data_IF_008440534365
#
_entry.id   IF_008440534365
#
_cell.length_a   1.000
_cell.length_b   1.000
_cell.length_c   1.000
_cell.angle_alpha   90.00
_cell.angle_beta   90.00
_cell.angle_gamma   90.00
#
_symmetry.space_group_name_H-M   'P 1'
#
loop_
_entity.id
_entity.type
_entity.pdbx_description
1 polymer ?
#
# COMPACT_ATOMS: atom_id res chain seq x y z
N UNK A 1 20.83 8.70 -2.07
CA UNK A 1 19.56 8.16 -1.45
C UNK A 1 18.72 7.86 -2.72
N UNK A 2 18.20 6.91 -3.23
CA UNK A 2 17.31 6.93 -4.67
C UNK A 2 16.26 7.03 -4.13
N UNK A 3 15.47 8.51 -5.36
CA UNK A 3 14.62 8.49 -5.50
C UNK A 3 13.45 7.85 -6.69
N UNK A 4 12.25 7.38 -6.39
CA UNK A 4 11.40 6.57 -6.96
C UNK A 4 10.31 6.57 -7.30
N UNK A 5 9.38 7.75 -8.40
CA UNK A 5 8.57 8.31 -8.73
C UNK A 5 7.18 6.69 -8.61
N UNK A 6 5.75 6.99 -7.98
CA UNK A 6 5.18 5.91 -8.04
C UNK A 6 3.66 6.56 -8.25
N UNK A 7 3.25 6.08 -9.54
CA UNK A 7 1.71 6.50 -9.55
C UNK A 7 0.76 5.61 -9.07
N UNK A 8 -0.75 6.07 -8.55
CA UNK A 8 -1.91 5.02 -8.11
C UNK A 8 -2.67 5.75 -8.30
N UNK A 9 -4.01 4.80 -8.92
CA UNK A 9 -5.60 5.29 -8.33
C UNK A 9 -6.01 4.87 -7.18
N UNK A 10 -6.48 5.61 -6.76
CA UNK A 10 -7.42 5.11 -5.67
C UNK A 10 -9.33 4.31 -5.86
N UNK A 11 -8.88 2.86 -6.20
CA UNK A 11 -10.21 2.49 -6.99
C UNK A 11 -10.63 2.14 -5.59
N UNK A 12 -10.46 1.59 -4.30
CA UNK A 12 -11.68 1.51 -3.29
C UNK A 12 -12.56 2.95 -3.43
N UNK A 13 -12.19 4.23 -3.47
CA UNK A 13 -13.13 5.27 -3.45
C UNK A 13 -13.65 5.60 -4.82
N UNK A 14 -13.88 4.33 -5.51
CA UNK A 14 -15.10 4.77 -7.03
C UNK A 14 -15.99 4.55 -6.68
N UNK A 15 -16.81 5.70 -7.01
CA UNK A 15 -18.17 5.38 -7.07
C UNK A 15 -18.81 4.96 -7.94
N UNK A 16 -19.12 3.57 -7.74
CA UNK A 16 -19.89 3.03 -9.43
C UNK A 16 -20.92 3.40 -10.10
N UNK A 17 -22.25 3.99 -8.80
CA UNK A 17 -22.70 4.56 -9.41
C UNK A 17 -22.40 6.13 -10.72
N UNK A 18 -21.49 6.88 -9.86
CA UNK A 18 -20.95 7.99 -10.88
C UNK A 18 -20.15 7.17 -12.50
N UNK A 19 -19.62 6.36 -11.95
CA UNK A 19 -18.57 5.32 -13.22
C UNK A 19 -20.13 4.92 -13.94
N UNK A 20 -20.91 4.45 -13.86
CA UNK A 20 -21.92 4.25 -15.06
C UNK A 20 -22.56 5.21 -15.41
N UNK A 21 -22.65 6.05 -15.00
CA UNK A 21 -23.76 7.67 -15.79
C UNK A 21 -22.92 7.93 -16.53
N UNK A 22 -21.06 7.97 -16.43
CA UNK A 22 -20.38 8.05 -17.42
C UNK A 22 -20.09 7.64 -18.35
N UNK A 23 -20.22 6.47 -18.53
CA UNK A 23 -20.24 5.63 -19.31
C UNK A 23 -21.27 4.88 -20.34
N UNK A 24 -22.22 6.07 -20.84
CA UNK A 24 -22.98 6.25 -21.71
C UNK A 24 -22.07 6.27 -23.02
N UNK A 25 -21.90 5.08 -23.33
CA UNK A 25 -21.16 5.18 -25.19
C UNK A 25 -22.45 4.94 -26.07
N UNK A 26 -22.14 5.76 -27.07
CA UNK A 26 -23.25 6.00 -28.10
C UNK A 26 -22.67 5.49 -29.00
N UNK A 27 -22.48 3.98 -29.21
CA UNK A 27 -21.84 2.92 -30.47
C UNK A 27 -22.04 3.16 -31.54
N UNK A 28 -21.41 4.45 -32.85
CA UNK A 28 -21.50 3.94 -34.22
C UNK A 28 -20.05 2.67 -34.32
N UNK A 29 -20.67 1.53 -35.13
CA UNK A 29 -19.85 0.48 -34.89
C UNK A 29 -19.66 0.74 -36.21
N UNK A 30 -18.42 0.95 -36.49
CA UNK A 30 -17.76 0.36 -37.74
C UNK A 30 -16.49 -0.17 -38.14
N UNK A 31 -15.60 -0.48 -36.90
CA UNK A 31 -14.55 -1.44 -36.72
C UNK A 31 -14.68 -2.00 -35.40
N UNK A 32 -14.16 -2.88 -35.09
CA UNK A 32 -13.72 -3.38 -33.85
C UNK A 32 -12.45 -2.37 -32.85
N UNK A 33 -11.55 -2.70 -33.46
CA UNK A 33 -10.38 -1.81 -33.07
C UNK A 33 -10.92 -0.42 -33.05
N UNK A 34 -11.24 0.36 -33.68
CA UNK A 34 -12.08 2.20 -33.49
C UNK A 34 -12.80 1.34 -32.22
N UNK A 35 -13.63 0.70 -32.06
CA UNK A 35 -14.65 -0.09 -30.84
C UNK A 35 -13.86 0.28 -29.57
N UNK A 36 -12.66 -0.37 -29.46
CA UNK A 36 -12.19 -0.90 -28.64
C UNK A 36 -11.23 0.48 -28.06
N UNK A 37 -10.85 1.35 -28.79
CA UNK A 37 -10.52 2.34 -28.72
C UNK A 37 -10.89 3.64 -27.97
N UNK A 38 -12.19 3.59 -28.78
CA UNK A 38 -13.06 5.00 -28.28
C UNK A 38 -13.62 4.23 -26.86
N UNK A 39 -14.13 3.35 -26.46
CA UNK A 39 -14.47 2.43 -25.16
C UNK A 39 -12.85 2.75 -24.13
N UNK A 40 -11.91 2.65 -24.49
CA UNK A 40 -10.77 2.84 -23.85
C UNK A 40 -10.71 4.03 -23.56
N UNK A 41 -10.71 4.80 -24.19
CA UNK A 41 -10.52 6.20 -23.98
C UNK A 41 -11.97 6.93 -23.17
N UNK A 42 -13.00 6.59 -23.59
CA UNK A 42 -14.29 7.33 -22.55
C UNK A 42 -13.75 6.71 -20.98
N UNK A 43 -13.63 4.94 -20.79
CA UNK A 43 -13.53 4.47 -19.68
C UNK A 43 -12.04 5.40 -18.88
N UNK A 44 -11.06 5.65 -19.75
CA UNK A 44 -9.67 6.68 -19.07
C UNK A 44 -10.06 7.72 -18.60
N UNK A 45 -11.52 8.43 -19.24
CA UNK A 45 -11.42 9.37 -18.83
C UNK A 45 -12.43 9.81 -17.63
N UNK A 46 -13.45 9.04 -18.03
CA UNK A 46 -14.03 8.61 -16.38
C UNK A 46 -13.17 8.29 -15.33
N UNK A 47 -12.43 7.22 -15.37
CA UNK A 47 -11.42 6.88 -14.74
C UNK A 47 -10.64 8.38 -13.67
N UNK A 48 -10.18 8.99 -14.83
CA UNK A 48 -9.47 10.22 -14.70
C UNK A 48 -10.54 11.48 -13.49
N UNK A 49 -11.37 11.67 -13.97
CA UNK A 49 -12.15 12.46 -12.80
C UNK A 49 -12.64 11.74 -11.75
N UNK A 50 -13.20 10.34 -11.79
CA UNK A 50 -13.59 10.06 -10.33
C UNK A 50 -12.33 9.64 -9.73
N UNK A 51 -11.35 8.68 -10.13
CA UNK A 51 -10.33 8.65 -9.17
C UNK A 51 -8.77 9.08 -9.96
N UNK A 52 -8.68 10.25 -10.33
CA UNK A 52 -7.32 11.06 -10.49
C UNK A 52 -6.30 9.89 -9.93
N UNK A 53 -5.21 9.92 -10.87
CA UNK A 53 -3.69 9.68 -10.54
C UNK A 53 -2.94 10.40 -9.77
N UNK A 54 -2.80 9.86 -8.45
CA UNK A 54 -1.67 10.56 -7.77
C UNK A 54 0.00 9.76 -7.98
N UNK A 55 0.80 10.93 -8.34
CA UNK A 55 1.84 11.23 -8.81
C UNK A 55 2.57 11.36 -7.75
N UNK A 56 3.34 10.55 -6.67
CA UNK A 56 4.26 11.01 -5.56
C UNK A 56 5.83 10.31 -5.79
N UNK A 57 7.00 11.45 -5.62
CA UNK A 57 8.15 10.80 -5.27
C UNK A 57 8.33 10.44 -3.92
N UNK A 58 9.01 8.96 -3.83
CA UNK A 58 9.08 8.41 -2.32
C UNK A 58 11.12 8.17 -2.64
N UNK A 59 11.51 8.69 -1.19
CA UNK A 59 12.74 8.48 -0.98
C UNK A 59 13.07 7.20 -0.74
N UNK A 60 13.44 6.33 -1.11
CA UNK A 60 13.88 5.18 -1.09
C UNK A 60 15.28 5.44 -0.02
N UNK A 61 15.11 4.89 1.24
CA UNK A 61 16.10 4.88 2.31
C UNK A 61 16.90 3.58 1.78
N UNK A 62 17.96 3.74 1.82
CA UNK A 62 18.87 2.10 1.94
C UNK A 62 18.96 1.82 3.46
N UNK A 63 18.29 0.27 3.10
CA UNK A 63 18.37 -0.29 4.81
C UNK A 63 19.67 -0.14 5.48
N UNK A 64 20.06 0.19 6.71
CA UNK A 64 20.80 0.18 6.97
C UNK A 64 21.64 -1.29 7.23
N UNK A 65 22.70 -1.88 7.14
CA UNK A 65 23.52 -3.28 7.53
C UNK A 65 23.00 -3.61 8.18
N UNK A 66 22.60 -3.38 9.44
CA UNK A 66 22.09 -4.21 10.72
C UNK A 66 20.60 -4.41 10.49
N UNK A 67 19.96 -3.50 10.07
CA UNK A 67 18.71 -4.15 9.87
C UNK A 67 18.07 -4.96 8.63
N UNK A 68 17.96 -6.11 8.96
CA UNK A 68 18.34 -7.41 8.22
C UNK A 68 16.20 -7.70 8.28
N UNK A 69 16.51 -8.61 6.88
CA UNK A 69 14.99 -9.13 6.71
C UNK A 69 14.34 -9.42 8.02
N UNK A 70 15.47 -10.51 8.90
CA UNK A 70 14.74 -11.25 9.85
C UNK A 70 14.13 -9.87 11.02
N UNK A 71 14.45 -8.78 10.91
CA UNK A 71 14.03 -7.52 11.90
C UNK A 71 12.88 -7.21 11.20
N UNK A 72 13.14 -7.03 10.28
CA UNK A 72 11.75 -6.81 9.22
C UNK A 72 10.73 -7.49 9.42
N UNK A 73 10.48 -8.90 9.73
CA UNK A 73 9.56 -9.71 9.53
C UNK A 73 9.37 -9.90 11.71
N UNK A 74 10.33 -9.04 12.31
CA UNK A 74 9.58 -8.95 13.69
C UNK A 74 9.14 -8.00 13.88
N UNK A 75 9.71 -7.05 13.20
CA UNK A 75 8.48 -5.38 13.46
C UNK A 75 7.11 -5.83 12.66
N UNK A 76 7.21 -6.14 11.51
CA UNK A 76 5.92 -6.79 10.84
C UNK A 76 4.81 -7.66 11.88
N UNK A 77 5.82 -8.25 12.33
CA UNK A 77 4.48 -9.14 13.81
C UNK A 77 4.48 -8.34 15.18
N UNK A 78 5.49 -7.21 15.27
CA UNK A 78 4.83 -6.23 16.83
C UNK A 78 3.74 -5.22 15.55
N UNK A 79 4.06 -4.88 14.40
CA UNK A 79 2.37 -4.55 13.88
C UNK A 79 1.46 -4.65 13.89
N UNK A 80 1.77 -6.13 13.00
CA UNK A 80 0.40 -6.98 13.25
C UNK A 80 -0.66 -6.86 15.10
N UNK A 81 0.29 -6.85 15.90
CA UNK A 81 -0.31 -7.40 17.03
C UNK A 81 -0.61 -5.99 18.12
N UNK A 82 0.01 -4.98 17.67
CA UNK A 82 -0.50 -3.65 17.74
C UNK A 82 -2.11 -3.43 17.13
N UNK A 83 -2.37 -3.47 15.86
CA UNK A 83 -3.54 -3.57 15.31
C UNK A 83 -4.65 -4.58 16.14
N UNK A 84 -4.37 -5.59 16.11
CA UNK A 84 -5.03 -6.58 17.30
C UNK A 84 -5.51 -5.62 18.12
N UNK A 85 -4.63 -5.74 19.28
CA UNK A 85 -4.76 -5.21 20.36
C UNK A 85 -5.56 -3.36 20.30
N UNK A 86 -5.06 -2.67 19.61
CA UNK A 86 -6.16 -1.70 19.23
C UNK A 86 -7.23 -1.84 19.11
N UNK A 87 -7.92 -2.81 18.01
CA UNK A 87 -8.78 -3.10 17.99
C UNK A 87 -9.78 -3.39 18.96
N UNK A 88 -9.38 -4.69 19.79
CA UNK A 88 -10.21 -5.22 20.48
C UNK A 88 -9.63 -4.94 22.38
N UNK A 89 -8.68 -3.94 22.65
CA UNK A 89 -8.24 -3.52 23.80
C UNK A 89 -8.58 -4.59 25.21
N UNK A 90 -8.28 -5.94 24.88
CA UNK A 90 -8.58 -6.67 25.78
C UNK A 90 -6.97 -6.91 26.52
N UNK A 91 -6.77 -7.29 27.56
CA UNK A 91 -5.23 -7.57 28.51
C UNK A 91 -4.69 -8.85 28.05
N UNK A 92 -5.37 -9.83 27.39
CA UNK A 92 -4.98 -11.15 26.81
C UNK A 92 -4.12 -10.51 25.15
N UNK A 93 -4.58 -9.63 24.59
CA UNK A 93 -3.59 -9.16 23.36
C UNK A 93 -2.76 -8.38 23.92
N UNK A 94 -2.72 -7.01 24.72
CA UNK A 94 -1.84 -6.45 25.39
C UNK A 94 -0.50 -7.56 25.85
N UNK A 95 -0.73 -8.23 26.39
CA UNK A 95 0.26 -9.36 26.83
C UNK A 95 1.32 -10.35 25.97
N UNK A 96 0.10 -10.74 24.80
CA UNK A 96 0.46 -11.09 23.35
C UNK A 96 1.44 -10.22 22.84
N UNK A 97 1.59 -9.13 22.58
CA UNK A 97 1.84 -7.69 22.15
C UNK A 97 3.33 -7.65 22.81
N UNK A 98 3.26 -7.21 24.39
CA UNK A 98 4.66 -7.45 24.91
C UNK A 98 5.42 -8.36 24.84
N UNK A 99 5.00 -9.56 24.55
CA UNK A 99 6.11 -10.46 24.43
C UNK A 99 6.63 -10.30 23.22
N UNK A 100 5.68 -10.18 21.67
CA UNK A 100 6.31 -10.10 20.75
C UNK A 100 7.25 -8.87 20.83
N UNK A 101 6.94 -7.70 21.35
CA UNK A 101 7.79 -5.98 21.60
C UNK A 101 9.05 -6.96 22.02
N UNK A 102 9.07 -7.28 23.07
CA UNK A 102 10.37 -7.78 23.84
C UNK A 102 11.17 -8.83 23.13
N UNK A 103 10.62 -9.79 22.16
CA UNK A 103 11.58 -10.26 21.53
C UNK A 103 12.05 -8.93 20.21
N UNK A 104 11.43 -8.89 19.87
CA UNK A 104 11.79 -7.61 18.77
C UNK A 104 12.87 -7.04 19.05
N UNK A 105 12.62 -5.98 20.28
CA UNK A 105 13.58 -5.09 21.18
C UNK A 105 15.06 -5.65 21.14
N UNK A 106 15.00 -7.18 21.64
CA UNK A 106 16.09 -8.07 22.18
C UNK A 106 16.87 -8.18 21.06
N UNK A 107 15.89 -8.60 19.87
CA UNK A 107 17.15 -9.16 18.30
C UNK A 107 17.44 -7.52 18.43
N UNK A 108 16.94 -6.26 18.11
CA UNK A 108 17.49 -5.64 17.66
C UNK A 108 18.34 -4.70 18.08
N UNK A 109 18.71 -4.69 19.57
CA UNK A 109 19.73 -4.36 20.58
C UNK A 109 21.12 -5.41 19.99
N UNK A 110 20.62 -6.74 19.89
CA UNK A 110 22.16 -7.39 19.32
C UNK A 110 21.94 -7.13 17.78
N UNK A 111 21.38 -6.98 17.06
CA UNK A 111 21.98 -6.79 15.69
C UNK A 111 22.49 -5.41 15.47
N UNK A 112 22.39 -4.55 16.40
CA UNK A 112 22.73 -3.31 16.87
C UNK A 112 24.09 -2.96 17.08
N UNK A 113 24.23 -4.06 17.89
CA UNK A 113 26.16 -4.25 19.05
C UNK A 113 26.67 -4.78 17.81
N UNK A 114 26.25 -6.14 17.33
CA UNK A 114 27.31 -6.73 15.97
C UNK A 114 27.45 -5.93 15.06
N UNK A 115 26.89 -4.99 15.25
CA UNK A 115 27.42 -3.85 13.41
C UNK A 115 27.83 -2.79 13.97
N UNK A 116 28.06 -2.47 15.33
CA UNK A 116 28.65 -1.37 15.63
C UNK A 116 30.12 -0.84 16.37
N UNK A 117 31.18 -2.18 15.46
CA UNK A 117 32.24 -3.07 15.48
C UNK A 117 32.74 -3.10 13.99
#
# INVERSE_FOLDING_TARGET
MRRKTITNRNYKKLDVNALSEMLVFDANIEDLESLASDLNSVVKQSLDVLVPEKTRTITIRQNKDWFTDELREWRSRVRRRERIYRHYREDHQWTALKKVRNNYNFKLKRDEERNSI
#
